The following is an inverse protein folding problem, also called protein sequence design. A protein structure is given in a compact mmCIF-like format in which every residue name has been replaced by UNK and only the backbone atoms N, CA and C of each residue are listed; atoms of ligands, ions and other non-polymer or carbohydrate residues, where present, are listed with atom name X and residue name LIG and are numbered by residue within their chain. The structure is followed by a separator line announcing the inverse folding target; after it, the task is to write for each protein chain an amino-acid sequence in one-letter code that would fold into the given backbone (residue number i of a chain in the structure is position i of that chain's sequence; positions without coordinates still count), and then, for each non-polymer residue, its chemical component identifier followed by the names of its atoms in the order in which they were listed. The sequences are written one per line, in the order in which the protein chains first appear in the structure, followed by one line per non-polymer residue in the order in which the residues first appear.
data_IF_317705410568
#
_entry.id   IF_317705410568
#
_cell.length_a   1.000
_cell.length_b   1.000
_cell.length_c   1.000
_cell.angle_alpha   90.00
_cell.angle_beta   90.00
_cell.angle_gamma   90.00
#
_symmetry.space_group_name_H-M   'P 1'
#
loop_
_entity.id
_entity.type
_entity.pdbx_description
1 polymer ?
#
# COMPACT_ATOMS: atom_id res chain seq x y z
N UNK A 1 -24.03 32.34 18.17
CA UNK A 1 -23.43 31.93 19.83
C UNK A 1 -22.00 31.15 19.21
N UNK A 2 -21.31 31.80 19.32
CA UNK A 2 -19.56 30.80 19.00
C UNK A 2 -19.53 30.07 20.00
N UNK A 3 -19.40 28.34 19.88
CA UNK A 3 -18.83 27.42 20.64
C UNK A 3 -17.13 28.02 20.94
N UNK A 4 -16.53 28.61 22.03
CA UNK A 4 -15.59 28.57 22.44
C UNK A 4 -14.88 27.43 22.85
N UNK A 5 -14.23 26.47 22.49
CA UNK A 5 -13.97 25.35 22.83
C UNK A 5 -12.33 25.82 23.86
N UNK A 6 -12.90 25.52 25.32
CA UNK A 6 -11.63 25.95 25.93
C UNK A 6 -10.44 25.35 25.65
N UNK A 7 -9.39 25.78 24.98
CA UNK A 7 -8.35 25.37 24.53
C UNK A 7 -7.32 24.37 25.83
N UNK A 8 -6.94 23.07 26.02
CA UNK A 8 -6.22 23.03 26.54
C UNK A 8 -4.69 23.24 26.76
N UNK A 9 -4.23 23.44 27.65
CA UNK A 9 -2.68 23.68 28.27
C UNK A 9 -1.90 22.43 27.69
N UNK A 10 -2.35 21.24 28.12
CA UNK A 10 -1.48 20.02 27.43
C UNK A 10 -2.44 19.09 26.83
N UNK A 11 -1.85 18.42 25.87
CA UNK A 11 -2.35 17.27 25.14
C UNK A 11 -1.31 16.10 24.99
N UNK A 12 -2.47 15.25 25.00
CA UNK A 12 -1.93 13.96 24.97
C UNK A 12 -1.14 13.37 23.40
N UNK A 13 -0.35 12.78 23.28
CA UNK A 13 0.38 12.64 21.91
C UNK A 13 -0.83 12.31 20.95
N UNK A 14 -1.49 11.80 21.07
CA UNK A 14 -2.85 11.19 20.39
C UNK A 14 -3.47 12.50 19.80
N UNK A 15 -3.85 13.42 20.72
CA UNK A 15 -4.62 14.90 20.33
C UNK A 15 -3.26 15.99 19.78
N UNK A 16 -2.11 15.96 20.17
CA UNK A 16 -0.86 16.35 19.89
C UNK A 16 -0.69 16.16 17.99
N UNK A 17 -0.94 14.50 17.82
CA UNK A 17 -1.01 14.09 16.41
C UNK A 17 -1.27 14.49 15.86
N UNK A 18 -2.97 14.70 16.48
CA UNK A 18 -4.47 15.05 15.47
C UNK A 18 -4.15 16.71 15.28
N UNK A 19 -3.94 17.20 15.75
CA UNK A 19 -3.76 18.62 15.83
C UNK A 19 -2.69 19.06 14.84
N UNK A 20 -1.54 18.80 14.92
CA UNK A 20 -0.64 18.53 13.94
C UNK A 20 -0.50 17.81 12.79
N UNK A 21 -1.55 16.98 12.47
CA UNK A 21 -1.61 16.37 11.40
C UNK A 21 -0.81 15.10 10.73
N UNK A 22 -0.08 15.00 12.04
CA UNK A 22 1.26 13.87 12.01
C UNK A 22 0.83 12.80 12.70
N UNK A 23 1.31 11.66 12.41
CA UNK A 23 0.93 10.09 12.88
C UNK A 23 1.15 10.26 14.48
N UNK A 24 0.39 9.26 15.08
CA UNK A 24 1.23 9.29 16.94
C UNK A 24 2.70 9.14 16.79
N UNK A 25 3.20 7.76 16.12
CA UNK A 25 4.39 7.32 15.43
C UNK A 25 5.50 8.65 15.91
N UNK A 26 5.18 9.34 14.53
CA UNK A 26 6.02 10.87 14.15
C UNK A 26 6.04 11.50 15.81
N UNK A 27 5.14 11.67 16.81
CA UNK A 27 5.00 12.12 17.57
C UNK A 27 6.43 11.77 18.70
N UNK A 28 5.77 10.69 19.00
CA UNK A 28 6.78 9.57 19.24
C UNK A 28 8.02 9.84 19.27
N UNK A 29 8.61 9.54 17.74
CA UNK A 29 9.75 9.25 17.41
C UNK A 29 10.53 11.13 17.84
N UNK A 30 9.48 11.99 17.51
CA UNK A 30 10.15 13.74 17.73
C UNK A 30 10.28 13.35 19.41
N UNK A 31 9.50 13.09 20.07
CA UNK A 31 9.68 13.06 21.75
C UNK A 31 11.12 12.53 22.04
N UNK A 32 11.11 11.32 21.47
CA UNK A 32 12.59 10.31 21.65
C UNK A 32 14.28 11.21 21.32
N UNK A 33 13.69 11.38 20.05
CA UNK A 33 15.00 12.50 19.21
C UNK A 33 15.34 14.02 19.84
N UNK A 34 14.23 14.41 21.26
CA UNK A 34 14.34 15.53 21.80
C UNK A 34 14.10 16.51 20.83
N UNK A 35 13.53 16.71 19.49
CA UNK A 35 12.70 17.20 18.49
C UNK A 35 11.76 18.38 19.19
N UNK A 36 10.90 17.95 20.20
CA UNK A 36 9.84 18.18 20.82
C UNK A 36 10.34 18.04 22.80
N UNK A 37 9.82 19.03 23.17
CA UNK A 37 9.74 18.69 24.71
C UNK A 37 8.58 17.88 25.70
N UNK A 38 8.23 17.18 26.05
CA UNK A 38 7.11 16.26 26.86
C UNK A 38 7.11 15.49 28.16
N UNK A 39 6.22 16.17 28.92
CA UNK A 39 6.61 15.78 30.27
C UNK A 39 5.68 14.49 30.42
N UNK A 40 6.31 13.29 31.07
CA UNK A 40 5.46 12.34 31.31
C UNK A 40 4.60 12.39 32.88
N UNK A 41 3.62 11.74 32.50
CA UNK A 41 2.52 11.68 33.68
C UNK A 41 3.12 10.14 34.84
N UNK A 42 2.58 10.34 35.85
CA UNK A 42 3.32 9.78 36.89
C UNK A 42 3.08 7.96 36.40
N UNK A 43 1.90 7.94 35.58
CA UNK A 43 1.56 7.03 34.88
C UNK A 43 2.00 6.34 33.94
N UNK A 44 3.38 7.50 33.16
CA UNK A 44 4.17 7.12 32.36
C UNK A 44 3.44 7.91 30.97
N UNK A 45 2.93 8.01 30.87
CA UNK A 45 1.86 8.93 29.26
C UNK A 45 3.01 10.45 29.15
N UNK A 46 3.27 10.66 27.83
CA UNK A 46 3.76 12.03 27.40
C UNK A 46 2.20 12.98 27.25
N UNK A 47 2.87 14.39 27.58
CA UNK A 47 1.80 15.29 27.46
C UNK A 47 2.93 16.66 26.99
N UNK A 48 2.39 16.89 26.08
CA UNK A 48 3.01 18.09 25.49
C UNK A 48 2.19 19.28 25.05
N UNK A 49 2.71 20.50 25.73
CA UNK A 49 2.11 21.77 25.99
C UNK A 49 2.02 22.64 24.51
N UNK A 50 0.60 23.02 24.87
CA UNK A 50 0.37 24.21 23.80
C UNK A 50 1.13 25.25 22.84
N UNK A 51 2.24 25.48 24.19
CA UNK A 51 3.36 26.36 22.96
C UNK A 51 4.08 25.09 22.03
N UNK A 52 4.46 24.70 23.04
CA UNK A 52 5.20 23.53 22.16
C UNK A 52 4.03 23.07 20.58
N UNK A 53 2.88 22.77 20.87
CA UNK A 53 1.92 22.65 19.58
C UNK A 53 1.87 23.72 19.04
N UNK A 54 2.26 24.72 19.42
CA UNK A 54 2.41 26.24 18.30
C UNK A 54 3.11 26.51 18.35
N UNK A 55 4.31 26.86 18.47
CA UNK A 55 5.36 26.85 17.71
C UNK A 55 5.71 24.93 16.85
N UNK A 56 5.10 24.06 16.64
CA UNK A 56 4.88 23.34 15.91
C UNK A 56 4.45 23.61 14.86
N UNK A 57 3.11 24.15 15.12
CA UNK A 57 2.00 24.28 14.14
C UNK A 57 2.72 25.88 13.06
N UNK A 58 3.82 26.57 13.59
CA UNK A 58 4.10 27.94 13.15
C UNK A 58 5.49 27.27 12.09
N UNK A 59 6.13 26.24 12.55
CA UNK A 59 8.07 25.79 12.61
C UNK A 59 7.46 25.03 10.96
N UNK A 60 6.39 24.24 11.37
CA UNK A 60 6.08 23.11 10.48
C UNK A 60 5.25 23.86 9.38
N UNK A 61 6.08 24.39 8.08
CA UNK A 61 5.49 24.15 7.25
C UNK A 61 5.58 23.11 6.57
N UNK A 62 4.27 22.62 6.56
CA UNK A 62 4.16 20.64 6.23
C UNK A 62 4.36 20.63 4.99
N UNK A 63 5.95 20.14 4.43
CA UNK A 63 6.13 20.10 3.18
C UNK A 63 5.17 18.45 2.72
N UNK A 64 4.62 17.91 3.42
CA UNK A 64 3.59 17.06 3.22
C UNK A 64 2.24 17.58 2.65
N UNK A 65 1.67 18.58 3.57
CA UNK A 65 0.24 19.32 2.97
C UNK A 65 0.83 19.86 1.63
N UNK A 66 1.79 20.75 1.82
CA UNK A 66 2.36 21.33 0.63
C UNK A 66 1.81 20.90 -0.99
N UNK A 67 3.18 19.34 -0.52
CA UNK A 67 2.76 18.50 -1.25
C UNK A 67 1.12 17.90 -1.85
N UNK A 68 0.43 17.19 -0.62
CA UNK A 68 -0.70 17.52 -1.23
C UNK A 68 -1.94 18.11 -1.66
N UNK A 69 -1.31 19.93 -1.33
CA UNK A 69 -2.23 20.83 -1.96
C UNK A 69 -1.61 20.63 -3.19
N UNK A 70 -0.57 20.95 -3.51
CA UNK A 70 0.03 21.44 -4.86
C UNK A 70 -0.18 20.40 -5.96
N UNK A 71 -0.16 18.69 -5.70
CA UNK A 71 -0.79 17.98 -6.36
C UNK A 71 -2.40 18.13 -6.36
N UNK A 72 -3.03 18.09 -5.43
CA UNK A 72 -5.00 18.57 -6.11
C UNK A 72 -5.11 20.11 -7.02
N UNK A 73 -4.16 20.85 -6.96
CA UNK A 73 -4.12 21.89 -7.84
C UNK A 73 -3.47 21.70 -8.94
N UNK A 74 -2.52 21.19 -9.01
CA UNK A 74 -2.03 20.62 -10.68
C UNK A 74 -3.41 19.95 -11.05
N UNK A 75 -3.71 18.97 -10.74
CA UNK A 75 -4.67 17.75 -11.07
C UNK A 75 -5.95 18.39 -10.89
N UNK A 76 -6.08 19.48 -10.25
CA UNK A 76 -7.70 20.38 -9.93
C UNK A 76 -8.79 19.51 -9.84
N UNK A 77 -8.65 18.20 -9.31
CA UNK A 77 -9.67 17.49 -8.39
C UNK A 77 -8.88 15.87 -8.97
N UNK A 78 -9.13 15.40 -7.35
CA UNK A 78 -8.28 14.09 -7.72
C UNK A 78 -8.46 13.19 -6.41
N UNK A 79 -9.35 11.90 -6.67
CA UNK A 79 -9.85 11.18 -6.12
C UNK A 79 -8.84 10.42 -4.98
N UNK A 80 -9.39 10.14 -4.12
CA UNK A 80 -8.87 9.45 -2.88
C UNK A 80 -7.03 8.85 -3.16
N UNK A 81 -7.38 7.46 -3.71
CA UNK A 81 -6.59 6.76 -3.85
C UNK A 81 -5.36 7.16 -5.24
N UNK A 82 -5.76 8.64 -5.88
CA UNK A 82 -4.89 8.90 -6.79
C UNK A 82 -4.04 9.79 -5.79
N UNK A 83 -4.43 10.29 -4.75
CA UNK A 83 -3.32 11.08 -3.79
C UNK A 83 -2.48 10.19 -3.10
N UNK A 84 -2.98 8.81 -2.94
CA UNK A 84 -2.18 8.31 -2.22
C UNK A 84 -1.36 7.54 -3.31
N UNK A 85 -1.26 7.11 -4.44
CA UNK A 85 -0.31 6.95 -5.42
C UNK A 85 0.51 7.45 -5.96
N UNK A 86 0.24 8.82 -6.18
CA UNK A 86 1.21 9.85 -6.81
C UNK A 86 2.18 10.45 -5.47
N UNK A 87 1.73 10.07 -4.69
CA UNK A 87 2.52 10.71 -2.79
C UNK A 87 3.48 9.29 -2.56
N UNK A 88 2.93 7.74 -3.09
CA UNK A 88 3.51 6.77 -2.12
C UNK A 88 4.98 6.63 -1.90
N UNK A 89 6.09 7.41 -3.12
CA UNK A 89 7.24 7.44 -2.73
C UNK A 89 7.95 8.03 -1.44
N UNK A 90 7.51 9.36 -1.27
CA UNK A 90 7.36 9.90 -0.28
C UNK A 90 6.56 9.58 1.21
N UNK A 91 5.47 9.11 1.07
CA UNK A 91 4.48 9.58 2.31
C UNK A 91 4.06 8.16 2.23
N UNK A 92 3.31 7.53 3.29
CA UNK A 92 2.85 6.29 2.99
C UNK A 92 1.16 6.24 3.44
N UNK A 93 0.27 5.29 2.40
CA UNK A 93 -0.61 5.85 2.30
C UNK A 93 -2.04 6.00 3.46
N UNK A 94 -1.45 5.47 4.95
CA UNK A 94 -2.27 5.69 5.65
C UNK A 94 -1.91 7.20 6.68
N UNK A 95 -1.10 7.93 6.20
CA UNK A 95 -0.64 9.08 6.58
C UNK A 95 -1.20 10.01 5.75
N UNK A 96 -1.31 9.33 4.44
CA UNK A 96 -1.60 10.53 3.18
C UNK A 96 -3.45 10.78 3.67
N UNK A 97 -4.06 9.79 3.94
CA UNK A 97 -5.55 10.03 4.83
C UNK A 97 -5.57 10.63 5.64
N UNK A 98 -4.63 10.54 6.48
CA UNK A 98 -4.90 11.81 8.37
C UNK A 98 -4.77 12.44 7.44
N UNK A 99 -3.65 13.27 6.85
CA UNK A 99 -3.28 14.19 6.40
C UNK A 99 -4.69 14.89 5.66
N UNK A 100 -4.77 14.64 4.87
CA UNK A 100 -5.87 14.73 3.63
C UNK A 100 -7.29 15.11 4.74
N UNK A 101 -7.60 14.17 5.54
CA UNK A 101 -8.52 15.05 6.37
C UNK A 101 -8.24 15.89 7.10
N UNK A 102 -7.15 16.26 7.52
CA UNK A 102 -6.78 17.19 8.15
C UNK A 102 -6.28 18.68 7.49
N UNK A 103 -6.31 18.61 6.20
CA UNK A 103 -6.58 19.56 5.13
C UNK A 103 -8.18 20.22 5.38
N UNK A 104 -9.50 19.08 5.17
CA UNK A 104 -10.09 19.68 4.63
C UNK A 104 -10.48 20.52 6.08
N UNK A 105 -10.29 20.05 7.05
CA UNK A 105 -10.79 20.69 8.40
C UNK A 105 -10.12 21.37 8.57
N UNK A 106 -9.04 22.11 7.95
CA UNK A 106 -8.38 23.51 8.07
C UNK A 106 -8.69 24.17 7.08
N UNK A 107 -10.08 23.61 6.51
CA UNK A 107 -10.27 24.57 5.27
C UNK A 107 -9.64 24.65 3.72
N UNK A 108 -8.03 23.94 3.52
CA UNK A 108 -7.06 24.00 2.64
C UNK A 108 -7.36 22.90 1.37
N UNK A 109 -8.56 22.61 1.39
CA UNK A 109 -8.85 22.05 -0.05
C UNK A 109 -10.62 21.87 0.54
N UNK A 110 -11.40 21.47 -0.64
CA UNK A 110 -12.34 20.79 -0.45
C UNK A 110 -12.38 19.10 -0.80
N UNK A 111 -13.38 18.72 -0.19
CA UNK A 111 -13.57 17.26 -0.63
C UNK A 111 -15.28 16.55 -0.59
N UNK A 112 -15.65 15.48 -1.45
CA UNK A 112 -16.82 15.23 -1.32
C UNK A 112 -16.74 14.31 -1.89
N UNK A 113 -17.71 13.20 -1.35
CA UNK A 113 -18.15 11.95 -1.76
C UNK A 113 -19.25 11.78 -3.02
N UNK A 114 -19.22 11.33 -3.87
CA UNK A 114 -20.07 11.49 -5.23
C UNK A 114 -19.04 10.52 -6.22
N UNK A 115 -20.17 10.34 -7.28
CA UNK A 115 -19.53 8.36 -7.79
C UNK A 115 -19.48 7.72 -7.44
N UNK A 116 -19.40 7.48 -6.29
CA UNK A 116 -19.25 6.13 -5.90
C UNK A 116 -17.43 6.60 -4.92
N UNK A 117 -17.37 7.41 -5.30
CA UNK A 117 -15.53 7.49 -5.19
C UNK A 117 -15.69 9.11 -3.79
N UNK A 118 -14.85 9.44 -2.97
CA UNK A 118 -14.36 10.47 -2.16
C UNK A 118 -13.44 11.48 -3.49
N UNK A 119 -13.63 12.63 -3.70
CA UNK A 119 -12.74 13.12 -4.31
C UNK A 119 -12.34 14.43 -3.26
N UNK A 120 -11.52 14.90 -3.56
CA UNK A 120 -10.56 15.98 -3.44
C UNK A 120 -10.24 17.31 -4.28
N UNK A 121 -10.44 18.64 -4.27
CA UNK A 121 -10.21 19.52 -5.20
C UNK A 121 -9.88 21.00 -4.64
N UNK A 122 -9.04 22.03 -5.55
CA UNK A 122 -8.65 23.43 -4.45
C UNK A 122 -9.90 23.48 -3.65
N UNK A 123 -9.88 24.41 -2.92
CA UNK A 123 -10.61 25.65 -1.57
C UNK A 123 -11.50 26.66 -2.40
N UNK A 124 -10.96 26.77 -3.87
CA UNK A 124 -12.03 27.89 -4.66
C UNK A 124 -12.39 27.30 -6.01
N UNK A 125 -12.30 26.09 -6.00
CA UNK A 125 -13.30 25.81 -6.66
C UNK A 125 -14.58 24.75 -5.84
N UNK A 126 -15.44 24.39 -6.77
CA UNK A 126 -16.84 23.57 -6.22
C UNK A 126 -16.71 22.87 -7.14
N UNK A 127 -17.70 21.93 -6.17
CA UNK A 127 -17.95 20.86 -7.14
C UNK A 127 -18.58 20.72 -8.57
N UNK A 128 -19.42 21.86 -8.69
CA UNK A 128 -19.86 21.76 -10.19
C UNK A 128 -19.09 22.38 -11.35
N UNK A 129 -17.82 22.84 -10.74
CA UNK A 129 -16.70 23.31 -11.66
C UNK A 129 -16.04 21.99 -12.30
N UNK A 130 -15.77 21.23 -10.94
CA UNK A 130 -15.40 20.13 -11.33
C UNK A 130 -15.64 18.73 -11.43
N UNK A 131 -16.96 18.65 -11.85
CA UNK A 131 -17.61 17.10 -11.63
C UNK A 131 -17.48 16.56 -13.00
N UNK A 132 -17.00 17.32 -14.39
CA UNK A 132 -17.39 16.21 -15.14
C UNK A 132 -15.86 16.25 -15.70
N UNK A 133 -14.53 16.53 -14.80
CA UNK A 133 -13.67 16.15 -14.93
C UNK A 133 -13.35 15.12 -13.94
N UNK A 134 -14.10 14.87 -13.02
CA UNK A 134 -14.25 13.66 -11.98
C UNK A 134 -14.92 12.75 -12.75
N UNK A 135 -16.06 12.83 -13.95
CA UNK A 135 -16.67 11.49 -14.80
C UNK A 135 -15.51 11.21 -15.64
N UNK A 136 -14.08 12.06 -16.30
CA UNK A 136 -13.85 11.25 -17.32
C UNK A 136 -12.81 10.98 -16.69
N UNK A 137 -12.08 11.50 -15.45
CA UNK A 137 -11.16 10.27 -14.92
C UNK A 137 -11.92 8.68 -13.88
N UNK A 138 -13.09 8.83 -13.71
CA UNK A 138 -13.62 7.78 -13.27
C UNK A 138 -13.92 6.51 -14.80
N UNK A 139 -14.10 7.03 -15.83
CA UNK A 139 -14.09 6.43 -16.98
C UNK A 139 -12.95 5.96 -17.31
N UNK A 140 -11.79 6.40 -17.12
CA UNK A 140 -10.47 5.85 -17.28
C UNK A 140 -9.79 4.97 -16.13
N UNK A 141 -10.70 5.21 -14.73
CA UNK A 141 -10.10 4.10 -13.80
C UNK A 141 -11.24 2.93 -13.56
N UNK A 142 -12.36 3.39 -13.81
CA UNK A 142 -13.50 2.07 -14.01
C UNK A 142 -12.74 0.95 -15.31
N UNK A 143 -12.26 1.34 -16.39
CA UNK A 143 -11.47 0.75 -17.18
C UNK A 143 -10.56 -0.25 -16.42
N UNK A 144 -9.48 0.69 -15.75
CA UNK A 144 -8.19 -0.17 -15.48
C UNK A 144 -9.46 -1.14 -14.17
N UNK A 145 -10.20 -0.97 -13.27
CA UNK A 145 -10.88 -1.88 -12.48
C UNK A 145 -11.37 -2.71 -13.23
N UNK A 146 -12.59 -2.75 -14.07
CA UNK A 146 -12.50 -3.65 -14.74
C UNK A 146 -12.31 -4.39 -15.85
N UNK A 147 -11.09 -4.47 -16.28
CA UNK A 147 -9.97 -4.76 -16.70
C UNK A 147 -9.60 -6.10 -16.55
N UNK A 148 -10.30 -7.64 -17.35
CA UNK A 148 -10.25 -8.64 -16.89
C UNK A 148 -8.44 -9.20 -16.47
N UNK A 149 -8.93 -9.50 -15.28
CA UNK A 149 -7.39 -10.41 -14.75
C UNK A 149 -6.86 -11.58 -14.94
N UNK A 150 -8.13 -12.73 -15.26
CA UNK A 150 -7.65 -14.16 -15.59
C UNK A 150 -6.95 -14.19 -16.74
N UNK A 151 -6.10 -15.18 -16.16
CA UNK A 151 -5.79 -15.89 -17.75
C UNK A 151 -5.60 -17.00 -17.36
N UNK A 152 -5.36 -17.95 -18.63
CA UNK A 152 -4.92 -18.88 -19.28
C UNK A 152 -4.06 -19.36 -20.43
N UNK A 153 -3.27 -20.21 -19.83
CA UNK A 153 -2.42 -20.83 -21.28
C UNK A 153 -1.48 -21.82 -20.75
N UNK A 154 -1.62 -22.80 -22.01
CA UNK A 154 -1.59 -24.53 -21.91
C UNK A 154 -2.16 -25.40 -21.06
N UNK A 155 -3.93 -24.44 -21.26
CA UNK A 155 -4.24 -24.98 -20.26
C UNK A 155 -4.56 -25.30 -18.32
N UNK A 156 -3.52 -23.77 -18.47
CA UNK A 156 -3.33 -23.77 -16.57
C UNK A 156 -3.70 -22.59 -16.71
N UNK A 157 -4.80 -22.28 -15.58
CA UNK A 157 -5.85 -20.54 -15.13
C UNK A 157 -5.04 -20.69 -14.10
N UNK A 158 -4.76 -19.08 -14.27
CA UNK A 158 -4.34 -18.02 -13.34
C UNK A 158 -5.72 -17.06 -12.73
N UNK A 159 -5.61 -16.69 -11.40
CA UNK A 159 -6.91 -15.94 -11.40
C UNK A 159 -6.56 -14.40 -11.44
N UNK A 160 -5.13 -13.99 -11.39
CA UNK A 160 -4.61 -12.82 -12.00
C UNK A 160 -3.11 -12.79 -12.93
N UNK A 161 -3.51 -12.44 -14.00
CA UNK A 161 -2.32 -12.27 -15.18
C UNK A 161 -0.92 -11.97 -14.22
N UNK A 162 -0.51 -11.32 -13.16
CA UNK A 162 0.27 -11.35 -12.52
C UNK A 162 0.95 -12.32 -11.50
N UNK A 163 0.03 -13.60 -11.54
CA UNK A 163 0.94 -14.57 -10.98
C UNK A 163 1.42 -15.46 -12.19
N UNK A 164 0.82 -15.51 -13.33
CA UNK A 164 1.83 -15.90 -14.85
C UNK A 164 2.77 -15.48 -14.71
N UNK A 165 2.70 -14.00 -15.21
CA UNK A 165 4.24 -13.03 -15.37
C UNK A 165 5.19 -13.73 -14.14
N UNK A 166 4.85 -14.18 -12.69
CA UNK A 166 5.77 -13.76 -11.26
C UNK A 166 6.37 -15.34 -12.05
N UNK A 167 5.68 -16.15 -11.92
CA UNK A 167 5.56 -17.80 -12.00
C UNK A 167 7.03 -17.97 -13.51
N UNK A 168 6.82 -16.98 -14.96
CA UNK A 168 7.76 -16.82 -15.61
C UNK A 168 9.11 -16.43 -15.29
N UNK A 169 8.95 -15.63 -14.38
CA UNK A 169 10.12 -15.12 -13.38
C UNK A 169 10.64 -15.33 -12.43
N UNK A 170 10.17 -16.65 -11.49
CA UNK A 170 10.67 -16.92 -11.42
C UNK A 170 11.55 -18.63 -11.47
N UNK A 171 10.80 -18.76 -12.79
CA UNK A 171 11.44 -20.11 -13.61
C UNK A 171 12.55 -19.54 -14.05
N UNK A 172 12.68 -18.57 -14.75
CA UNK A 172 13.47 -17.54 -15.36
C UNK A 172 15.17 -16.88 -14.20
N UNK A 173 14.42 -16.86 -12.90
CA UNK A 173 15.36 -16.63 -11.82
C UNK A 173 16.07 -18.04 -11.13
N UNK A 174 16.15 -19.02 -11.32
CA UNK A 174 16.23 -20.21 -11.23
C UNK A 174 15.22 -21.26 -10.16
N UNK A 175 14.02 -20.48 -9.94
CA UNK A 175 13.27 -21.29 -8.95
C UNK A 175 12.75 -22.46 -9.73
N UNK A 176 12.36 -23.74 -9.00
CA UNK A 176 11.11 -24.55 -9.72
C UNK A 176 9.94 -24.33 -8.89
N UNK A 177 8.96 -24.86 -9.80
CA UNK A 177 7.82 -24.41 -9.59
C UNK A 177 7.05 -25.76 -8.69
N UNK A 178 6.80 -26.22 -7.21
CA UNK A 178 6.50 -27.62 -6.98
C UNK A 178 4.92 -27.89 -6.90
N UNK A 179 4.44 -26.62 -6.32
CA UNK A 179 3.17 -26.71 -6.17
C UNK A 179 2.26 -25.52 -7.23
N UNK A 180 1.10 -25.61 -7.43
CA UNK A 180 0.47 -23.94 -7.94
C UNK A 180 -1.25 -23.93 -6.44
N UNK A 181 -1.56 -23.13 -6.12
CA UNK A 181 -3.22 -23.19 -5.26
C UNK A 181 -3.04 -24.17 -4.09
N UNK A 182 -1.90 -24.06 -3.54
CA UNK A 182 -1.93 -25.43 -2.15
C UNK A 182 -1.51 -24.55 -1.14
N UNK A 183 -2.44 -25.65 -0.32
CA UNK A 183 -2.37 -25.59 1.15
C UNK A 183 -1.48 -26.98 1.73
N UNK A 184 -1.23 -27.69 1.13
CA UNK A 184 -0.56 -28.64 1.31
C UNK A 184 0.84 -29.05 0.64
N UNK A 185 2.02 -29.36 1.46
CA UNK A 185 3.30 -29.76 1.44
C UNK A 185 3.67 -30.80 2.32
N UNK A 186 4.68 -31.64 1.36
CA UNK A 186 5.34 -32.15 2.37
C UNK A 186 4.58 -33.15 3.34
N UNK A 187 3.60 -33.73 3.13
CA UNK A 187 3.13 -34.68 3.71
C UNK A 187 1.41 -33.96 5.06
N UNK A 188 1.75 -32.46 4.76
CA UNK A 188 0.81 -31.60 5.99
C UNK A 188 0.31 -30.52 5.29
N UNK A 189 -1.01 -30.94 5.46
CA UNK A 189 -1.89 -29.65 5.39
C UNK A 189 -2.40 -28.91 6.01
N UNK A 190 -2.30 -27.38 5.82
CA UNK A 190 -3.22 -26.41 6.07
C UNK A 190 -3.93 -25.93 6.32
N UNK A 191 -4.95 -26.01 7.47
CA UNK A 191 -6.46 -25.55 7.51
C UNK A 191 -6.79 -24.59 8.65
N UNK A 192 -6.55 -23.50 7.97
CA UNK A 192 -6.66 -22.39 8.99
C UNK A 192 -8.10 -21.87 9.43
N UNK A 193 -8.84 -22.56 8.46
CA UNK A 193 -10.28 -22.28 8.64
C UNK A 193 -11.47 -23.16 8.40
N UNK A 194 -12.01 -23.64 9.75
CA UNK A 194 -13.54 -24.58 9.38
C UNK A 194 -14.49 -23.96 8.89
N UNK A 195 -14.69 -24.11 7.53
CA UNK A 195 -16.15 -23.72 7.27
C UNK A 195 -16.55 -23.64 6.17
N UNK A 196 -17.46 -23.54 4.99
CA UNK A 196 -17.94 -24.15 3.96
C UNK A 196 -17.44 -23.00 3.00
N UNK A 197 -16.39 -23.66 2.06
CA UNK A 197 -15.19 -23.28 1.31
C UNK A 197 -13.93 -23.80 1.34
N UNK A 198 -13.12 -23.68 0.02
CA UNK A 198 -11.51 -23.99 -0.49
C UNK A 198 -11.11 -23.39 1.43
N UNK A 199 -10.38 -24.21 1.73
CA UNK A 199 -9.25 -23.39 2.76
C UNK A 199 -7.83 -22.07 2.05
N UNK A 200 -7.67 -21.23 2.72
CA UNK A 200 -6.25 -20.41 2.41
C UNK A 200 -5.44 -21.33 1.92
N UNK A 201 -5.05 -20.78 0.61
CA UNK A 201 -3.73 -21.51 0.03
C UNK A 201 -2.53 -20.71 -0.46
N UNK A 202 -1.42 -21.12 -0.91
CA UNK A 202 -0.50 -20.43 -1.03
C UNK A 202 -0.75 -19.88 -2.90
N UNK A 203 -0.37 -19.39 -3.33
CA UNK A 203 -0.52 -18.62 -4.74
C UNK A 203 0.50 -20.10 -5.63
N UNK A 204 1.97 -20.05 -5.04
CA UNK A 204 2.89 -21.15 -5.26
C UNK A 204 3.76 -21.46 -4.31
N UNK A 205 4.07 -22.99 -4.23
CA UNK A 205 5.06 -23.03 -3.62
C UNK A 205 6.07 -23.32 -4.76
N UNK A 206 7.17 -23.07 -3.93
CA UNK A 206 8.85 -22.79 -5.09
C UNK A 206 10.07 -23.37 -3.90
N UNK A 207 10.51 -24.24 -4.98
CA UNK A 207 11.84 -24.43 -4.62
C UNK A 207 13.28 -23.59 -5.15
N UNK A 208 13.57 -23.14 -4.04
CA UNK A 208 14.69 -22.03 -4.08
C UNK A 208 16.46 -23.08 -4.91
N UNK A 209 16.81 -22.05 -5.88
CA UNK A 209 18.36 -22.34 -6.18
C UNK A 209 18.96 -23.14 -4.86
N UNK A 210 18.93 -22.60 -3.99
CA UNK A 210 19.72 -23.15 -3.06
C UNK A 210 19.31 -24.65 -2.43
N UNK A 211 18.19 -25.38 -2.89
CA UNK A 211 17.30 -26.05 -2.52
C UNK A 211 15.86 -26.58 -1.33
N UNK A 212 16.10 -24.84 -0.32
CA UNK A 212 14.80 -24.94 0.38
C UNK A 212 13.60 -24.56 -0.44
N UNK A 213 12.66 -24.12 0.29
CA UNK A 213 11.44 -24.08 0.25
C UNK A 213 10.39 -23.23 -0.13
N UNK A 214 9.92 -22.16 -0.78
CA UNK A 214 9.38 -21.20 -0.03
C UNK A 214 7.77 -21.20 -0.37
N UNK A 215 6.86 -20.82 0.36
CA UNK A 215 5.47 -20.20 0.41
C UNK A 215 5.57 -19.08 -0.50
N UNK A 216 4.62 -19.03 -1.82
CA UNK A 216 4.97 -17.66 -2.68
C UNK A 216 3.56 -17.06 -2.55
N UNK A 217 3.52 -15.75 -1.88
CA UNK A 217 2.23 -15.01 -2.30
C UNK A 217 2.02 -14.19 -3.16
N UNK A 218 1.67 -13.70 -4.58
CA UNK A 218 1.51 -12.59 -5.60
C UNK A 218 0.10 -11.59 -5.06
N UNK A 219 0.32 -10.39 -4.87
CA UNK A 219 -0.90 -9.45 -4.62
C UNK A 219 -0.33 -8.05 -5.35
N UNK A 220 -0.78 -8.18 -6.73
CA UNK A 220 -1.41 -7.09 -7.62
C UNK A 220 -2.13 -5.91 -7.03
N UNK A 221 -2.57 -5.77 -6.54
CA UNK A 221 -2.99 -4.50 -5.72
C UNK A 221 -2.61 -3.29 -5.72
N UNK A 222 -3.41 -2.06 -5.80
CA UNK A 222 -3.01 -0.99 -6.24
C UNK A 222 -2.83 -0.60 -4.13
N UNK A 223 -3.75 -0.75 -3.42
CA UNK A 223 -3.84 -1.29 -1.98
C UNK A 223 -2.68 -1.88 -1.45
N UNK A 224 -1.91 -1.57 0.06
CA UNK A 224 -1.15 -2.58 0.58
C UNK A 224 -1.89 -4.20 0.56
N UNK A 225 -1.51 -5.24 0.63
CA UNK A 225 -2.03 -6.35 1.16
C UNK A 225 -2.33 -5.72 2.60
N UNK A 226 -3.61 -6.85 2.88
CA UNK A 226 -4.61 -6.00 4.62
C UNK A 226 -3.58 -6.77 5.28
N UNK A 227 -3.41 -6.57 6.59
CA UNK A 227 -2.60 -7.17 7.93
C UNK A 227 -3.60 -8.74 8.08
N UNK A 228 -4.80 -9.15 7.53
CA UNK A 228 -5.24 -10.23 7.84
C UNK A 228 -4.54 -11.20 6.82
N UNK A 229 -4.61 -10.57 5.98
CA UNK A 229 -3.94 -11.38 4.41
C UNK A 229 -2.59 -12.03 4.81
N UNK A 230 -1.92 -10.78 5.16
CA UNK A 230 -0.61 -11.04 5.99
C UNK A 230 0.05 -12.14 6.63
N UNK A 231 -1.34 -12.19 7.67
CA UNK A 231 -1.29 -12.70 8.90
C UNK A 231 -1.26 -14.31 8.37
N UNK A 232 -2.44 -14.12 7.41
CA UNK A 232 -2.96 -15.87 7.06
C UNK A 232 -2.05 -16.51 6.26
N UNK A 233 -1.37 -15.49 5.21
CA UNK A 233 0.10 -16.09 4.38
C UNK A 233 0.97 -16.33 5.21
N UNK A 234 1.73 -15.94 6.46
CA UNK A 234 2.52 -16.24 7.38
C UNK A 234 2.35 -17.22 7.86
N UNK A 235 0.60 -17.75 8.48
CA UNK A 235 0.52 -18.94 9.04
C UNK A 235 0.66 -20.38 8.07
N UNK A 236 0.32 -20.03 7.42
CA UNK A 236 0.50 -20.73 5.82
C UNK A 236 2.17 -21.76 5.78
N UNK A 237 3.01 -20.77 5.84
CA UNK A 237 3.97 -20.90 5.40
C UNK A 237 4.86 -21.48 6.37
N UNK A 238 4.47 -21.05 8.24
CA UNK A 238 4.69 -21.69 9.30
C UNK A 238 4.28 -22.97 9.36
N UNK A 239 3.10 -23.34 9.60
CA UNK A 239 2.68 -24.84 9.42
C UNK A 239 3.15 -25.92 7.95
N UNK A 240 3.19 -25.34 7.14
CA UNK A 240 4.00 -25.98 5.82
C UNK A 240 5.09 -26.11 6.04
N UNK A 241 6.24 -25.53 7.04
CA UNK A 241 7.36 -25.60 7.03
C UNK A 241 8.20 -24.37 5.81
N UNK A 242 7.85 -23.96 5.26
CA UNK A 242 8.21 -22.80 3.89
C UNK A 242 8.82 -21.71 4.16
N UNK A 243 9.70 -20.91 3.88
CA UNK A 243 9.81 -19.46 3.87
C UNK A 243 8.97 -19.08 3.40
N UNK A 244 8.13 -17.79 3.87
CA UNK A 244 7.39 -16.52 3.41
C UNK A 244 8.21 -15.86 2.32
N UNK A 245 7.62 -15.71 1.01
CA UNK A 245 8.40 -15.18 0.22
C UNK A 245 6.76 -14.29 -0.79
N UNK A 246 6.78 -13.07 -0.10
CA UNK A 246 5.54 -12.29 -1.28
C UNK A 246 6.00 -11.54 -1.60
N UNK A 247 5.53 -11.79 -3.13
CA UNK A 247 5.41 -10.78 -4.04
C UNK A 247 4.27 -9.69 -4.53
N UNK A 248 4.39 -8.44 -4.32
CA UNK A 248 3.33 -7.40 -4.44
C UNK A 248 3.71 -6.03 -5.06
N UNK A 249 2.28 -5.66 -5.41
CA UNK A 249 3.17 -3.97 -5.91
C UNK A 249 3.91 -3.12 -5.30
N UNK A 250 3.20 -2.96 -3.86
CA UNK A 250 3.55 -2.12 -2.27
C UNK A 250 3.14 -3.56 -1.52
N UNK A 251 3.94 -2.91 -0.61
CA UNK A 251 3.61 -3.16 0.92
C UNK A 251 3.58 -2.51 1.94
N UNK A 252 3.50 -2.41 3.57
CA UNK A 252 3.13 -1.64 4.05
C UNK A 252 4.79 -1.86 4.82
N UNK A 253 5.77 -0.77 5.53
CA UNK A 253 7.08 -0.94 5.94
C UNK A 253 7.02 -2.44 7.19
N UNK A 254 5.90 -2.65 7.94
CA UNK A 254 5.80 -3.52 8.77
C UNK A 254 6.22 -5.02 8.12
N UNK A 255 5.46 -4.96 6.97
CA UNK A 255 5.22 -6.43 6.72
C UNK A 255 6.61 -6.67 6.13
N UNK A 256 8.03 -5.95 5.71
CA UNK A 256 9.18 -6.29 5.44
C UNK A 256 9.78 -6.84 6.58
N UNK A 257 9.73 -6.03 7.97
CA UNK A 257 10.06 -6.28 9.29
C UNK A 257 9.55 -7.29 9.55
N UNK A 258 8.41 -8.04 9.38
CA UNK A 258 7.76 -9.50 10.00
C UNK A 258 7.98 -10.47 8.58
N UNK A 259 8.48 -10.26 7.90
CA UNK A 259 8.71 -11.87 6.57
C UNK A 259 9.85 -11.73 7.21
N UNK A 260 10.80 -10.51 7.31
CA UNK A 260 12.16 -11.12 7.25
C UNK A 260 12.52 -11.98 8.70
N UNK A 261 12.06 -11.64 10.15
CA UNK A 261 11.91 -11.90 11.17
C UNK A 261 11.68 -13.63 10.88
N UNK A 262 11.01 -14.28 9.74
CA UNK A 262 10.58 -15.48 9.72
C UNK A 262 11.84 -16.01 8.16
N UNK A 263 12.89 -15.52 8.37
CA UNK A 263 14.31 -15.83 7.47
C UNK A 263 13.18 -16.02 5.94
N UNK A 264 12.25 -15.02 5.72
CA UNK A 264 11.73 -14.43 4.47
C UNK A 264 12.14 -13.27 3.34
N UNK A 265 11.16 -13.32 2.29
CA UNK A 265 12.06 -11.59 1.86
C UNK A 265 10.87 -11.39 0.84
N UNK A 266 10.39 -10.31 0.69
CA UNK A 266 9.57 -9.24 0.48
C UNK A 266 10.09 -8.85 -1.08
N UNK A 267 9.53 -9.36 -2.03
CA UNK A 267 9.90 -8.28 -3.73
C UNK A 267 8.78 -7.21 -4.33
N UNK A 268 9.09 -6.30 -4.58
CA UNK A 268 8.10 -5.14 -5.18
C UNK A 268 8.41 -5.02 -6.30
N UNK A 269 7.13 -4.77 -7.15
CA UNK A 269 7.08 -3.95 -8.33
C UNK A 269 6.63 -2.68 -8.77
N UNK A 270 6.16 -2.37 -7.93
CA UNK A 270 5.43 -1.10 -7.98
C UNK A 270 4.43 -0.75 -9.05
N UNK A 271 4.43 -1.56 -9.66
CA UNK A 271 3.26 -1.22 -10.94
C UNK A 271 2.13 -2.11 -11.05
N UNK A 272 1.19 -2.31 -11.07
CA UNK A 272 0.25 -3.25 -11.20
C UNK A 272 0.24 -4.29 -12.72
N UNK A 273 0.44 -5.06 -12.43
CA UNK A 273 0.75 -5.50 -13.67
C UNK A 273 -0.50 -6.40 -14.74
N UNK A 274 -0.80 -5.66 -15.86
CA UNK A 274 -1.58 -6.17 -16.81
C UNK A 274 -1.34 -6.99 -17.56
N UNK A 275 -2.34 -7.96 -18.42
CA UNK A 275 -2.37 -8.24 -19.72
C UNK A 275 -2.77 -7.83 -20.81
N UNK A 276 -2.13 -8.57 -22.38
CA UNK A 276 -1.54 -7.84 -22.99
C UNK A 276 -3.29 -7.37 -23.58
N UNK A 277 -3.11 -6.35 -24.01
CA UNK A 277 -4.54 -5.77 -24.55
C UNK A 277 -5.42 -5.05 -23.79
N UNK A 278 -4.77 -4.58 -23.03
CA UNK A 278 -5.02 -3.44 -22.48
C UNK A 278 -4.85 -1.61 -23.61
N UNK A 279 -6.20 -1.22 -23.19
CA UNK A 279 -6.62 -0.10 -24.65
C UNK A 279 -5.57 0.64 -23.82
N UNK A 280 -4.89 1.25 -25.12
CA UNK A 280 -3.64 2.76 -25.26
C UNK A 280 -3.70 3.60 -24.37
N UNK A 281 -4.39 4.48 -25.29
CA UNK A 281 -4.93 5.79 -24.68
C UNK A 281 -5.30 5.66 -23.34
N UNK A 282 -6.45 4.57 -22.88
CA UNK A 282 -6.40 4.85 -21.28
C UNK A 282 -5.40 4.04 -20.25
N UNK A 283 -4.29 3.52 -21.04
CA UNK A 283 -3.01 3.43 -20.41
C UNK A 283 -2.17 4.75 -20.06
N UNK A 284 -2.20 5.18 -21.25
CA UNK A 284 -1.48 6.81 -21.22
C UNK A 284 -1.81 7.62 -20.10
N UNK A 285 -3.69 8.20 -20.14
CA UNK A 285 -3.96 8.54 -19.73
C UNK A 285 -4.12 8.80 -17.90
N UNK A 286 -4.18 7.00 -18.06
CA UNK A 286 -3.92 6.65 -16.32
C UNK A 286 -2.82 6.92 -15.75
N UNK A 287 -1.75 6.73 -16.70
CA UNK A 287 -0.56 7.30 -16.06
C UNK A 287 0.05 9.02 -16.21
N UNK A 288 -0.42 9.40 -16.99
CA UNK A 288 -0.11 10.94 -17.33
C UNK A 288 -1.19 11.69 -16.47
N UNK A 289 -2.41 11.32 -16.83
CA UNK A 289 -3.57 12.21 -15.79
C UNK A 289 -3.99 11.81 -14.66
N UNK A 290 -4.07 10.79 -13.91
CA UNK A 290 -4.21 9.62 -12.98
C UNK A 290 -3.40 9.37 -12.12
N UNK A 291 -1.86 8.97 -12.70
CA UNK A 291 -0.78 8.67 -12.23
C UNK A 291 -1.00 7.34 -11.57
N UNK A 292 -1.65 6.43 -12.07
CA UNK A 292 -2.04 4.88 -11.44
C UNK A 292 -0.49 4.31 -12.47
N UNK A 293 0.27 3.47 -11.49
CA UNK A 293 1.42 3.14 -12.02
C UNK A 293 0.68 1.70 -12.43
N UNK A 294 0.38 1.56 -13.82
CA UNK A 294 0.24 0.46 -14.38
C UNK A 294 1.26 -0.02 -15.57
N UNK A 295 1.54 -0.95 -15.90
CA UNK A 295 2.26 -1.95 -16.86
C UNK A 295 1.09 -3.08 -17.37
N UNK A 296 1.40 -2.52 -19.04
CA UNK A 296 1.59 -4.24 -19.34
C UNK A 296 2.64 -5.14 -20.27
N UNK A 297 2.88 -6.15 -19.58
CA UNK A 297 3.88 -7.14 -20.03
C UNK A 297 3.87 -8.47 -20.76
N UNK A 298 4.12 -8.40 -22.00
CA UNK A 298 4.08 -10.10 -22.74
C UNK A 298 5.02 -11.38 -22.02
N UNK A 299 5.95 -10.48 -21.28
CA UNK A 299 6.62 -11.28 -20.56
C UNK A 299 7.67 -10.65 -19.52
N UNK A 300 7.73 -11.62 -18.55
CA UNK A 300 8.33 -11.32 -17.35
C UNK A 300 9.35 -10.19 -17.80
N UNK A 301 9.04 -8.95 -17.05
CA UNK A 301 10.36 -8.04 -17.51
C UNK A 301 11.73 -8.30 -16.50
N UNK A 302 12.72 -7.75 -16.59
CA UNK A 302 14.16 -8.24 -16.15
C UNK A 302 14.44 -7.52 -14.94
N UNK A 303 13.55 -6.53 -14.46
CA UNK A 303 13.67 -6.37 -13.16
C UNK A 303 12.71 -6.91 -11.96
N UNK A 304 12.09 -7.68 -12.27
CA UNK A 304 11.66 -8.48 -11.54
C UNK A 304 11.94 -9.95 -11.56
N UNK A 305 12.70 -10.20 -12.57
CA UNK A 305 13.78 -11.28 -12.34
C UNK A 305 14.82 -11.32 -11.68
N UNK A 306 15.31 -10.24 -11.96
CA UNK A 306 17.00 -9.84 -10.85
C UNK A 306 16.27 -9.64 -9.31
N UNK A 307 15.14 -9.24 -8.99
CA UNK A 307 14.61 -8.96 -8.12
C UNK A 307 14.47 -10.53 -7.39
N UNK A 308 14.14 -11.13 -8.27
CA UNK A 308 13.61 -12.47 -7.36
C UNK A 308 15.05 -13.07 -7.45
N UNK A 309 15.98 -13.52 -8.09
CA UNK A 309 17.37 -13.56 -8.19
C UNK A 309 17.40 -12.98 -6.62
N UNK A 310 18.11 -11.98 -6.50
CA UNK A 310 18.12 -11.28 -5.04
C UNK A 310 17.35 -11.34 -3.95
N UNK A 311 16.44 -11.84 -4.03
CA UNK A 311 15.63 -12.77 -3.02
C UNK A 311 16.05 -13.97 -2.67
N UNK A 312 16.31 -15.02 -3.51
CA UNK A 312 16.50 -16.02 -3.22
C UNK A 312 18.07 -16.04 -2.67
N UNK A 313 19.20 -15.35 -2.71
CA UNK A 313 20.28 -15.09 -2.46
C UNK A 313 20.82 -14.31 -0.98
N UNK A 314 19.11 -13.37 -0.46
CA UNK A 314 18.59 -13.43 0.41
C UNK A 314 18.76 -13.81 1.45
N UNK A 315 17.35 -14.82 0.91
CA UNK A 315 16.87 -15.59 1.98
C UNK A 315 17.79 -16.96 2.09
N UNK A 316 19.10 -17.07 1.39
CA UNK A 316 20.40 -18.26 1.39
C UNK A 316 20.98 -17.79 2.71
N UNK A 317 21.01 -16.73 3.19
CA UNK A 317 22.06 -16.13 4.05
C UNK A 317 21.48 -15.90 5.40
N UNK A 318 20.06 -15.98 5.29
CA UNK A 318 19.47 -16.19 6.64
C UNK A 318 18.80 -17.48 6.79
#
# INVERSE_FOLDING_TARGET
MENSVKEKEWYTTREAAKILGVSFRTIKRWIYSGKITATKTVGGHYRISREVIERLQSEVEDQFAKDIIALINEKKIAYFREVQLNLEDKYRHYETRDKLEWLVRQRKINTKYELSRRWYFPANNTWEIVKDMAKDKLKLIETFENYERKFERDGIRYQDYSEYIVEQAMIRAGYTIVAKDSYYFNGIACVLQTGPGRPPDLDFIAKLPNEDYAGVQVKNRVEYPKPNDINTFIELCRVLHLRPLLITRQAHPMTFDVIRRLNGWVVVFKQSLLKPGFPRDTFEALRQQVGIPIAVYKWSPDFLIKALIDAAKAMSKL
#
